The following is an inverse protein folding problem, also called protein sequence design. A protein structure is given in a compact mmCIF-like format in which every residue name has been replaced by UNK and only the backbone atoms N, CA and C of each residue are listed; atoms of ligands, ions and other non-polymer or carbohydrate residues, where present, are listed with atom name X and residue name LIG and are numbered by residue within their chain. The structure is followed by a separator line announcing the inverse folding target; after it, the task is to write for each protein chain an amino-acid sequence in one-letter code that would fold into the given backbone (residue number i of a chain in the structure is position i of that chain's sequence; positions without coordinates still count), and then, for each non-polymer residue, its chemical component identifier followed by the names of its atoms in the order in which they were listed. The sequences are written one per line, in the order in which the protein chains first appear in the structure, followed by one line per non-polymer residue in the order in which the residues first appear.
data_IF_591812607276
#
_entry.id   IF_591812607276
#
_cell.length_a   1.000
_cell.length_b   1.000
_cell.length_c   1.000
_cell.angle_alpha   90.00
_cell.angle_beta   90.00
_cell.angle_gamma   90.00
#
_symmetry.space_group_name_H-M   'P 1'
#
loop_
_entity.id
_entity.type
_entity.pdbx_description
1 polymer ?
#
# COMPACT_ATOMS: atom_id res chain seq x y z
N UNK A 1 -82.30 6.49 15.42
CA UNK A 1 -81.15 5.72 15.50
C UNK A 1 -79.95 5.22 14.23
N UNK A 2 -81.06 4.94 13.11
CA UNK A 2 -79.74 4.69 11.96
C UNK A 2 -79.85 5.52 11.01
N UNK A 3 -79.69 6.59 10.83
CA UNK A 3 -79.12 7.81 10.11
C UNK A 3 -77.75 8.65 10.51
N UNK A 4 -77.63 7.78 12.55
CA UNK A 4 -76.22 8.06 12.90
C UNK A 4 -75.40 7.38 12.77
N UNK A 5 -75.68 5.85 12.30
CA UNK A 5 -74.72 4.64 12.07
C UNK A 5 -74.06 5.15 10.74
N UNK A 6 -75.27 5.09 9.82
CA UNK A 6 -74.85 5.88 8.81
C UNK A 6 -73.43 7.03 8.73
N UNK A 7 -73.69 8.09 9.07
CA UNK A 7 -72.50 9.12 9.24
C UNK A 7 -71.38 8.44 10.38
N UNK A 8 -71.00 7.62 10.90
CA UNK A 8 -70.59 7.30 11.43
C UNK A 8 -69.51 6.07 10.74
N UNK A 9 -70.30 5.34 9.96
CA UNK A 9 -69.64 4.42 9.10
C UNK A 9 -69.16 5.21 7.96
N UNK A 10 -69.55 6.37 7.14
CA UNK A 10 -69.30 6.94 6.20
C UNK A 10 -68.01 7.86 6.58
N UNK A 11 -68.08 8.34 7.64
CA UNK A 11 -66.38 8.89 8.55
C UNK A 11 -65.67 8.12 8.87
N UNK A 12 -65.61 7.05 9.26
CA UNK A 12 -64.84 5.94 9.76
C UNK A 12 -64.18 5.04 8.35
N UNK A 13 -65.07 4.76 7.11
CA UNK A 13 -64.15 4.08 5.68
C UNK A 13 -63.68 5.43 4.99
N UNK A 14 -63.92 6.59 5.19
CA UNK A 14 -63.43 8.09 4.78
C UNK A 14 -61.98 8.16 5.40
N UNK A 15 -61.66 8.27 6.51
CA UNK A 15 -60.55 7.78 7.53
C UNK A 15 -59.58 6.96 7.33
N UNK A 16 -60.28 5.51 6.96
CA UNK A 16 -59.57 4.10 6.65
C UNK A 16 -58.96 4.27 5.68
N UNK A 17 -59.95 5.12 4.12
CA UNK A 17 -58.95 5.05 3.35
C UNK A 17 -58.03 6.62 2.91
N UNK A 18 -57.96 7.49 3.45
CA UNK A 18 -57.38 8.02 3.79
C UNK A 18 -55.92 7.55 4.41
N UNK A 19 -55.93 6.66 5.30
CA UNK A 19 -54.57 6.11 5.87
C UNK A 19 -54.40 4.76 4.97
N UNK A 20 -55.03 4.25 4.55
CA UNK A 20 -54.76 3.53 3.59
C UNK A 20 -53.44 3.98 2.54
N UNK A 21 -53.95 5.31 2.15
CA UNK A 21 -53.37 6.05 0.87
C UNK A 21 -52.51 6.77 1.60
N UNK A 22 -52.24 7.60 3.32
CA UNK A 22 -51.27 8.18 3.35
C UNK A 22 -49.77 6.85 3.97
N UNK A 23 -50.23 6.14 4.52
CA UNK A 23 -49.47 5.23 4.78
C UNK A 23 -48.01 4.26 4.04
N UNK A 24 -48.26 3.81 2.79
CA UNK A 24 -47.48 3.75 1.78
C UNK A 24 -46.95 4.94 1.10
N UNK A 25 -48.13 5.71 1.33
CA UNK A 25 -47.12 7.38 0.36
C UNK A 25 -46.01 7.60 2.23
N UNK A 26 -46.19 8.18 3.11
CA UNK A 26 -44.76 8.05 3.80
C UNK A 26 -43.64 6.67 3.86
N UNK A 27 -44.05 5.62 4.13
CA UNK A 27 -43.30 4.70 3.57
C UNK A 27 -42.09 4.44 2.26
N UNK A 28 -43.19 5.28 1.23
CA UNK A 28 -41.90 5.32 0.22
C UNK A 28 -41.40 6.61 0.41
N UNK A 29 -42.13 7.50 0.91
CA UNK A 29 -41.05 8.86 1.53
C UNK A 29 -39.82 8.83 1.86
N UNK A 30 -39.82 7.69 2.91
CA UNK A 30 -39.08 7.23 4.23
C UNK A 30 -37.93 6.57 3.44
N UNK A 31 -38.64 5.94 2.88
CA UNK A 31 -37.58 4.64 1.72
C UNK A 31 -37.00 5.27 1.04
N UNK A 32 -37.36 6.24 -0.16
CA UNK A 32 -36.76 7.69 -1.10
C UNK A 32 -35.43 7.83 -0.71
N UNK A 33 -36.02 8.95 1.20
CA UNK A 33 -34.93 9.76 2.07
C UNK A 33 -33.92 8.92 2.46
N UNK A 34 -33.84 7.42 2.98
CA UNK A 34 -32.77 6.62 3.38
C UNK A 34 -32.10 6.14 2.36
N UNK A 35 -32.58 5.76 1.00
CA UNK A 35 -31.67 5.33 -0.37
C UNK A 35 -30.61 6.60 -0.51
N UNK A 36 -31.54 7.82 -0.62
CA UNK A 36 -30.91 8.85 -0.86
C UNK A 36 -29.33 9.27 -0.18
N UNK A 37 -30.05 9.48 1.12
CA UNK A 37 -28.72 9.16 2.47
C UNK A 37 -27.61 8.16 2.09
N UNK A 38 -28.16 6.74 1.79
CA UNK A 38 -26.85 5.88 2.02
C UNK A 38 -26.57 5.26 0.79
N UNK A 39 -26.85 6.06 -0.05
CA UNK A 39 -25.75 5.92 -1.91
C UNK A 39 -24.56 6.64 -1.44
N UNK A 40 -24.36 8.30 -1.29
CA UNK A 40 -22.59 8.46 -0.70
C UNK A 40 -22.30 7.90 -0.03
N UNK A 41 -22.49 6.80 0.97
CA UNK A 41 -21.77 6.20 1.94
C UNK A 41 -21.40 4.83 0.61
N UNK A 42 -22.52 4.35 0.09
CA UNK A 42 -22.01 3.13 -1.24
C UNK A 42 -20.98 3.22 -2.33
N UNK A 43 -21.19 4.77 -2.38
CA UNK A 43 -19.94 5.16 -3.19
C UNK A 43 -18.58 5.44 -2.64
N UNK A 44 -18.17 6.38 -1.62
CA UNK A 44 -17.16 6.12 -0.92
C UNK A 44 -16.78 5.17 -0.71
N UNK A 45 -17.79 4.24 -0.48
CA UNK A 45 -16.66 2.48 0.11
C UNK A 45 -16.44 1.72 -1.11
N UNK A 46 -17.01 1.99 -2.22
CA UNK A 46 -16.47 1.65 -3.46
C UNK A 46 -15.25 2.25 -3.94
N UNK A 47 -15.27 3.44 -4.00
CA UNK A 47 -13.87 4.12 -4.40
C UNK A 47 -12.66 3.86 -3.20
N UNK A 48 -13.10 3.57 -1.87
CA UNK A 48 -12.18 2.81 -0.90
C UNK A 48 -11.33 1.47 -0.85
N UNK A 49 -12.69 0.12 -1.48
CA UNK A 49 -12.26 -0.52 -2.14
C UNK A 49 -11.77 -0.70 -3.17
N UNK A 50 -11.85 0.23 -4.65
CA UNK A 50 -10.92 -0.16 -5.39
C UNK A 50 -9.37 0.94 -5.20
N UNK A 51 -9.31 1.34 -4.25
CA UNK A 51 -7.83 2.27 -4.21
C UNK A 51 -6.61 0.95 -3.65
N UNK A 52 -6.00 1.69 -4.66
CA UNK A 52 -4.92 0.52 -4.50
C UNK A 52 -3.76 0.90 -3.40
N UNK A 53 -3.52 -0.07 -2.66
CA UNK A 53 -2.38 0.04 -1.02
C UNK A 53 -1.27 0.96 -1.06
N UNK A 54 -0.81 1.49 -2.15
CA UNK A 54 -0.17 2.50 -2.31
C UNK A 54 -0.40 3.95 -3.10
N UNK A 55 -2.04 4.23 -3.51
CA UNK A 55 -1.93 5.20 -4.04
C UNK A 55 -2.31 6.75 -3.13
N UNK A 56 -1.75 7.80 -3.71
CA UNK A 56 -1.19 8.95 -2.85
C UNK A 56 -2.52 10.04 -2.82
N UNK A 57 -3.54 9.67 -4.08
CA UNK A 57 -4.63 10.13 -4.53
C UNK A 57 -5.83 10.72 -3.44
N UNK A 58 -6.09 11.77 -2.93
CA UNK A 58 -6.62 12.16 -1.85
C UNK A 58 -8.42 11.65 -2.64
N UNK A 59 -9.17 11.55 -1.34
CA UNK A 59 -10.83 10.98 -1.71
C UNK A 59 -11.49 12.18 -2.21
N UNK A 60 -11.77 12.51 -3.20
CA UNK A 60 -12.23 13.88 -3.76
C UNK A 60 -13.66 13.02 -4.50
N UNK A 61 -14.89 13.04 -3.40
CA UNK A 61 -15.89 12.77 -3.74
C UNK A 61 -17.26 13.56 -3.21
N UNK A 62 -17.83 14.04 -4.11
CA UNK A 62 -19.19 14.88 -3.90
C UNK A 62 -20.09 14.09 -2.65
N UNK A 63 -19.60 14.44 -1.56
CA UNK A 63 -20.75 14.00 0.04
C UNK A 63 -21.57 15.14 0.55
N UNK A 64 -22.31 14.85 1.25
CA UNK A 64 -23.00 15.68 2.26
C UNK A 64 -22.34 16.17 3.47
N UNK A 65 -23.08 17.30 3.87
CA UNK A 65 -21.50 18.02 4.74
C UNK A 65 -21.26 17.37 5.67
N UNK A 66 -21.95 16.69 6.30
CA UNK A 66 -21.92 15.83 7.60
C UNK A 66 -20.85 14.39 7.90
N UNK A 67 -20.44 14.37 5.74
CA UNK A 67 -19.78 13.10 5.95
C UNK A 67 -18.26 13.49 5.60
N UNK A 68 -18.19 15.21 5.06
CA UNK A 68 -16.58 15.48 5.06
C UNK A 68 -16.05 15.69 6.03
N UNK A 69 -16.01 15.57 7.10
CA UNK A 69 -15.41 15.51 8.32
C UNK A 69 -14.19 14.36 8.39
N UNK A 70 -15.28 13.42 7.93
CA UNK A 70 -14.64 11.50 8.07
C UNK A 70 -13.89 11.63 6.65
N UNK A 71 -14.22 12.86 5.62
CA UNK A 71 -13.12 12.54 4.33
C UNK A 71 -11.85 13.12 4.50
N UNK A 72 -11.97 14.21 5.21
CA UNK A 72 -10.80 14.86 5.85
C UNK A 72 -10.11 13.91 6.73
N UNK A 73 -10.28 13.28 7.61
CA UNK A 73 -9.99 12.61 8.83
C UNK A 73 -8.84 11.34 7.90
N UNK A 74 -10.25 10.84 7.23
CA UNK A 74 -9.04 9.93 6.35
C UNK A 74 -8.13 10.07 5.05
N UNK A 75 -8.16 11.06 4.47
CA UNK A 75 -6.95 11.68 4.08
C UNK A 75 -5.92 12.76 4.75
N UNK A 76 -6.13 12.73 5.95
CA UNK A 76 -4.75 13.09 6.96
C UNK A 76 -4.43 11.97 7.19
N UNK A 77 -5.36 10.83 7.90
CA UNK A 77 -4.44 9.42 7.97
C UNK A 77 -3.76 9.29 6.81
N UNK A 78 -4.07 9.22 5.46
CA UNK A 78 -3.01 8.44 4.36
C UNK A 78 -1.85 9.26 4.54
N UNK A 79 -1.96 10.67 4.56
CA UNK A 79 -1.00 11.73 4.38
C UNK A 79 -0.42 11.41 5.71
N UNK A 80 -0.42 11.03 6.82
CA UNK A 80 0.48 10.71 8.08
C UNK A 80 1.13 9.16 7.80
N UNK A 81 -0.19 8.53 6.97
CA UNK A 81 1.04 7.09 6.99
C UNK A 81 1.99 7.13 5.50
N UNK A 82 1.77 7.56 4.51
CA UNK A 82 2.58 8.18 3.71
C UNK A 82 3.85 9.13 4.19
N UNK A 83 3.82 9.78 5.15
CA UNK A 83 5.04 10.80 5.73
C UNK A 83 5.76 9.80 5.89
N UNK A 84 5.33 8.99 6.87
CA UNK A 84 5.71 8.03 8.21
C UNK A 84 6.48 6.81 7.22
N UNK A 85 5.81 6.22 6.07
CA UNK A 85 6.81 5.29 5.21
C UNK A 85 8.10 5.82 4.57
N UNK A 86 7.79 6.83 4.11
CA UNK A 86 8.63 7.85 3.81
C UNK A 86 9.72 7.57 4.42
N UNK A 87 9.50 7.85 5.83
CA UNK A 87 10.77 8.32 6.51
C UNK A 87 11.60 6.96 7.16
N UNK A 88 10.54 5.96 7.04
CA UNK A 88 10.78 4.26 7.37
C UNK A 88 11.84 4.02 6.54
N UNK A 89 11.39 3.95 5.20
CA UNK A 89 12.59 3.91 3.72
C UNK A 89 13.53 4.56 3.50
N UNK A 90 13.63 6.24 3.91
CA UNK A 90 14.70 6.90 4.28
C UNK A 90 15.55 6.63 5.32
N UNK A 91 15.10 6.15 6.88
CA UNK A 91 16.19 5.39 7.40
C UNK A 91 16.20 4.02 6.94
N UNK A 92 16.25 3.25 6.69
CA UNK A 92 16.83 1.65 6.20
C UNK A 92 17.51 2.03 5.32
N UNK A 93 17.65 3.32 4.56
CA UNK A 93 18.54 3.61 3.33
C UNK A 93 19.67 4.03 4.30
N UNK A 94 19.79 4.69 4.79
CA UNK A 94 20.58 5.63 5.67
C UNK A 94 21.29 4.15 6.75
N UNK A 95 20.45 3.81 7.62
CA UNK A 95 21.44 2.96 8.60
C UNK A 95 21.83 2.11 7.74
N UNK A 96 21.57 1.25 6.46
CA UNK A 96 22.30 0.39 5.36
C UNK A 96 23.23 0.90 4.87
N UNK A 97 23.25 2.37 4.48
CA UNK A 97 24.51 2.90 3.99
C UNK A 97 25.62 3.45 5.37
N UNK A 98 25.58 3.61 6.54
CA UNK A 98 26.69 3.54 7.71
C UNK A 98 26.51 2.55 8.48
N UNK A 99 26.09 1.19 8.36
CA UNK A 99 26.60 -0.12 8.67
C UNK A 99 27.68 -0.42 7.17
N UNK A 100 27.71 -0.10 5.74
CA UNK A 100 28.52 -0.35 4.93
C UNK A 100 30.45 -0.31 5.59
N UNK A 101 30.14 1.29 5.98
CA UNK A 101 31.56 1.68 6.80
C UNK A 101 32.30 0.96 7.65
N UNK A 102 31.17 0.18 8.97
CA UNK A 102 32.00 -0.39 9.67
C UNK A 102 32.22 -1.60 9.31
N UNK A 103 31.49 -2.09 8.66
CA UNK A 103 31.35 -3.20 7.78
C UNK A 103 32.87 -3.56 7.16
N UNK A 104 33.19 -2.45 5.73
CA UNK A 104 34.54 -2.34 5.37
C UNK A 104 35.93 -2.41 6.22
N UNK A 105 35.56 -1.33 7.28
CA UNK A 105 36.91 -1.29 8.48
C UNK A 105 37.14 -2.65 9.09
N UNK A 106 35.91 -3.29 9.54
CA UNK A 106 36.02 -4.87 9.66
C UNK A 106 36.67 -5.69 9.28
N UNK A 107 36.74 -5.29 8.02
CA UNK A 107 36.92 -6.61 6.64
C UNK A 107 38.49 -6.45 6.70
N UNK A 108 39.09 -5.22 6.86
CA UNK A 108 40.38 -4.79 6.57
C UNK A 108 41.32 -5.20 7.42
N UNK A 109 40.82 -4.45 8.70
CA UNK A 109 41.23 -5.82 9.91
C UNK A 109 41.49 -6.60 9.82
N UNK A 110 40.25 -7.56 9.60
CA UNK A 110 40.32 -8.92 9.35
C UNK A 110 41.58 -9.38 8.23
N UNK A 111 41.27 -8.71 7.41
CA UNK A 111 42.53 -9.04 6.07
C UNK A 111 43.72 -9.00 6.95
N UNK A 112 44.34 -7.36 7.65
CA UNK A 112 45.45 -7.42 8.11
C UNK A 112 45.58 -8.45 9.16
N UNK A 113 45.15 -8.67 10.12
CA UNK A 113 44.93 -9.47 10.75
C UNK A 113 45.44 -11.51 10.31
N UNK A 114 44.73 -11.58 9.25
CA UNK A 114 44.98 -12.41 8.40
C UNK A 114 46.82 -12.50 7.97
N UNK A 115 47.34 -11.60 7.80
CA UNK A 115 48.60 -11.64 7.49
C UNK A 115 49.87 -11.90 8.51
N UNK A 116 49.17 -11.74 9.85
CA UNK A 116 50.41 -12.28 10.83
C UNK A 116 50.35 -13.60 11.42
N UNK A 117 51.00 -14.28 11.84
CA UNK A 117 51.60 -15.36 11.99
C UNK A 117 50.58 -15.92 13.09
N UNK A 118 49.91 -16.87 12.34
CA UNK A 118 48.45 -17.26 13.69
C UNK A 118 48.77 -18.74 13.61
N UNK A 119 48.22 -19.68 15.03
CA UNK A 119 48.17 -20.68 14.84
C UNK A 119 47.12 -21.31 13.87
N UNK A 120 47.00 -22.67 14.10
CA UNK A 120 45.87 -23.37 13.01
C UNK A 120 44.90 -23.23 13.46
N UNK A 121 44.45 -22.73 14.73
CA UNK A 121 42.52 -22.67 15.34
C UNK A 121 42.32 -21.39 15.06
N UNK A 122 43.55 -20.25 15.44
CA UNK A 122 43.74 -18.77 14.94
C UNK A 122 42.95 -18.38 13.81
N UNK A 123 43.52 -19.05 12.51
CA UNK A 123 43.68 -18.74 11.01
C UNK A 123 42.30 -19.32 10.71
N UNK A 124 41.44 -20.22 11.37
CA UNK A 124 40.39 -21.09 11.15
C UNK A 124 39.30 -19.53 11.95
N UNK A 125 39.57 -19.44 12.80
CA UNK A 125 38.94 -18.21 13.31
C UNK A 125 38.82 -16.88 12.77
N UNK A 126 39.63 -16.33 12.26
CA UNK A 126 39.88 -15.73 11.19
C UNK A 126 39.05 -15.58 9.84
N UNK A 127 39.12 -16.69 9.34
CA UNK A 127 38.30 -16.85 8.39
C UNK A 127 36.69 -16.67 8.30
N UNK A 128 36.40 -17.67 9.35
CA UNK A 128 35.03 -17.39 10.05
C UNK A 128 34.56 -16.10 10.38
N UNK A 129 35.13 -15.19 10.55
CA UNK A 129 35.31 -13.68 11.41
C UNK A 129 35.08 -13.27 9.55
N UNK A 130 35.67 -12.97 8.45
CA UNK A 130 35.43 -13.16 7.33
C UNK A 130 34.55 -13.35 6.62
N UNK A 131 34.26 -14.64 6.58
CA UNK A 131 32.85 -15.38 6.17
C UNK A 131 31.68 -14.43 6.50
N UNK A 132 31.63 -14.45 7.83
CA UNK A 132 30.65 -13.68 8.74
C UNK A 132 30.25 -11.96 7.86
N UNK A 133 31.21 -11.14 7.73
CA UNK A 133 31.45 -10.39 7.75
C UNK A 133 31.01 -10.01 6.08
N UNK A 134 31.50 -10.86 5.38
CA UNK A 134 30.58 -11.05 3.70
C UNK A 134 29.58 -11.13 4.09
N UNK A 135 28.87 -12.37 4.33
CA UNK A 135 27.75 -12.42 4.63
C UNK A 135 26.67 -11.53 5.24
N UNK A 136 27.05 -10.51 5.68
CA UNK A 136 26.64 -9.47 6.72
C UNK A 136 26.49 -8.22 6.09
N UNK A 137 27.66 -8.38 4.97
CA UNK A 137 27.47 -7.13 4.05
C UNK A 137 26.64 -7.41 3.04
N UNK A 138 26.19 -8.62 2.35
CA UNK A 138 25.30 -9.76 1.44
C UNK A 138 23.96 -8.65 2.11
N UNK A 139 23.69 -9.29 3.06
CA UNK A 139 22.09 -9.23 3.96
C UNK A 139 22.16 -7.22 3.64
N UNK A 140 22.89 -6.79 4.38
CA UNK A 140 22.92 -4.95 3.96
C UNK A 140 22.67 -5.08 2.92
N UNK A 141 23.36 -5.55 1.78
CA UNK A 141 22.89 -5.20 0.30
C UNK A 141 21.94 -5.10 -0.28
N UNK A 142 21.14 -6.38 0.48
CA UNK A 142 20.29 -6.98 -0.10
C UNK A 142 19.02 -6.01 0.81
N UNK A 143 18.95 -5.80 2.06
CA UNK A 143 18.23 -4.53 2.82
C UNK A 143 17.66 -3.01 1.70
N UNK A 144 18.92 -3.10 1.20
CA UNK A 144 18.97 -1.78 0.47
C UNK A 144 18.13 -1.94 -0.64
N UNK A 145 18.46 -3.40 -1.81
CA UNK A 145 17.74 -3.25 -2.88
C UNK A 145 16.32 -3.27 -2.52
N UNK A 146 15.53 -4.05 -1.29
CA UNK A 146 14.27 -3.86 -1.01
C UNK A 146 13.70 -2.41 -0.78
N UNK A 147 14.44 -1.51 -0.02
CA UNK A 147 13.93 -0.72 0.18
C UNK A 147 13.78 0.60 -0.85
N UNK A 148 14.68 0.19 -1.84
CA UNK A 148 14.81 1.13 -3.07
C UNK A 148 13.49 0.47 -3.88
N UNK A 149 13.40 -0.70 -4.17
CA UNK A 149 12.09 -1.33 -4.82
C UNK A 149 10.43 -0.59 -4.42
N UNK A 150 10.57 -0.35 -2.90
CA UNK A 150 9.27 -0.09 -2.25
C UNK A 150 8.38 1.30 -2.78
N UNK A 151 9.33 2.25 -3.29
CA UNK A 151 8.67 3.47 -3.06
C UNK A 151 8.59 3.99 -4.66
N UNK A 152 8.34 3.04 -5.63
CA UNK A 152 8.10 3.29 -6.74
C UNK A 152 6.71 3.89 -6.92
N UNK A 153 6.12 4.56 -6.11
CA UNK A 153 4.92 5.50 -6.56
C UNK A 153 4.67 5.49 -8.78
N UNK A 154 3.93 4.94 -9.07
CA UNK A 154 3.84 5.40 -10.09
C UNK A 154 4.26 6.40 -11.19
N UNK A 155 5.50 6.49 -12.19
CA UNK A 155 6.08 7.14 -12.28
C UNK A 155 5.22 8.39 -13.12
N UNK A 156 5.90 9.55 -12.79
CA UNK A 156 5.19 10.50 -13.23
C UNK A 156 4.92 10.43 -14.61
N UNK A 157 5.49 9.89 -15.20
CA UNK A 157 5.48 9.42 -17.04
C UNK A 157 5.40 8.38 -17.17
N UNK A 158 4.69 7.81 -18.15
CA UNK A 158 3.62 6.37 -18.28
C UNK A 158 4.27 6.52 -20.56
N UNK A 159 5.33 5.65 -20.94
CA UNK A 159 5.72 5.84 -21.99
C UNK A 159 5.23 4.62 -22.40
N UNK A 160 5.14 4.07 -23.74
CA UNK A 160 4.59 2.77 -24.44
C UNK A 160 6.23 2.35 -24.25
N UNK A 161 6.25 1.01 -23.36
CA UNK A 161 7.38 0.35 -23.42
C UNK A 161 7.80 -0.55 -24.76
N UNK A 162 9.02 -0.67 -24.73
CA UNK A 162 9.55 -2.06 -26.06
C UNK A 162 9.94 -2.73 -25.33
N UNK A 163 9.09 -4.20 -25.28
CA UNK A 163 9.75 -4.80 -24.93
C UNK A 163 10.68 -5.90 -24.99
N UNK A 164 11.16 -5.66 -26.19
CA UNK A 164 12.22 -6.23 -27.14
C UNK A 164 13.45 -5.65 -26.67
N UNK A 165 13.94 -4.02 -26.26
CA UNK A 165 15.00 -3.73 -25.95
C UNK A 165 15.30 -3.94 -24.34
N UNK A 166 13.89 -3.92 -23.74
CA UNK A 166 14.52 -4.23 -22.25
C UNK A 166 14.60 -5.82 -21.65
N UNK A 167 14.11 -6.46 -22.95
CA UNK A 167 14.49 -8.16 -22.66
C UNK A 167 15.96 -8.10 -23.51
N UNK A 168 16.51 -7.40 -24.45
CA UNK A 168 17.85 -7.51 -24.51
C UNK A 168 19.06 -6.56 -23.96
N UNK A 169 18.61 -5.48 -23.23
CA UNK A 169 19.51 -4.97 -22.34
C UNK A 169 19.43 -5.77 -21.17
N UNK A 170 18.47 -6.67 -20.49
CA UNK A 170 18.26 -7.54 -19.44
C UNK A 170 19.22 -8.50 -19.72
N UNK A 171 19.07 -9.37 -20.56
CA UNK A 171 19.80 -10.42 -21.42
C UNK A 171 21.34 -10.00 -21.50
N UNK A 172 21.32 -8.94 -22.04
CA UNK A 172 23.18 -8.04 -22.36
C UNK A 172 23.52 -8.23 -20.76
N UNK A 173 22.53 -7.48 -19.96
CA UNK A 173 23.37 -7.38 -18.43
C UNK A 173 23.82 -8.65 -17.47
N UNK A 174 22.89 -9.80 -17.92
CA UNK A 174 23.12 -10.90 -17.08
C UNK A 174 23.88 -11.60 -17.41
N UNK A 175 24.63 -11.77 -19.35
CA UNK A 175 25.22 -12.37 -19.47
C UNK A 175 26.20 -12.20 -19.47
N UNK A 176 26.99 -11.12 -18.63
CA UNK A 176 28.10 -10.54 -18.36
C UNK A 176 28.68 -10.99 -17.07
N UNK A 177 27.52 -11.18 -16.46
CA UNK A 177 27.97 -12.24 -14.75
C UNK A 177 27.56 -13.76 -15.75
N UNK A 178 26.99 -13.93 -16.36
CA UNK A 178 26.69 -16.20 -16.62
C UNK A 178 28.47 -16.07 -17.00
N UNK A 179 29.01 -15.19 -18.34
CA UNK A 179 30.28 -15.87 -18.42
C UNK A 179 31.43 -15.89 -17.60
N UNK A 180 31.54 -15.38 -16.30
CA UNK A 180 32.41 -15.91 -15.10
C UNK A 180 31.69 -17.11 -14.44
N UNK A 181 30.44 -17.59 -14.92
CA UNK A 181 30.25 -18.89 -14.51
C UNK A 181 30.33 -19.87 -15.29
N UNK A 182 30.65 -19.58 -16.94
CA UNK A 182 30.26 -20.71 -17.72
C UNK A 182 29.03 -21.19 -17.80
N UNK A 183 28.05 -20.25 -18.40
CA UNK A 183 26.74 -20.49 -18.50
C UNK A 183 26.42 -20.19 -19.83
N UNK A 184 26.08 -20.49 -20.45
CA UNK A 184 25.14 -20.06 -21.74
C UNK A 184 23.47 -19.40 -21.25
N UNK A 185 23.01 -17.89 -21.41
CA UNK A 185 22.07 -17.60 -21.36
C UNK A 185 21.61 -17.83 -22.81
N UNK A 186 20.72 -18.63 -23.13
CA UNK A 186 20.02 -18.68 -24.70
C UNK A 186 18.57 -17.77 -24.37
N UNK A 187 18.43 -16.64 -25.83
CA UNK A 187 17.00 -15.94 -26.06
C UNK A 187 15.90 -17.22 -26.17
#
# INVERSE_FOLDING_TARGET
MHERLQTVLRAVWSQLAVSILALPLLLWLIAWGVRRGTKPLQTLTQTLYQREPHSVSPISCVVPTEIQPIITALNDLFQRIEQTRARELRFTADAAHELRSPLAALKVQTEVLALTNLDDTQQQRVRNIEHNINRTTHLVDQLLTLSRLAPLTAPPYTAAVNWTDITSEAIESVNLYARERYCRVQR
#
